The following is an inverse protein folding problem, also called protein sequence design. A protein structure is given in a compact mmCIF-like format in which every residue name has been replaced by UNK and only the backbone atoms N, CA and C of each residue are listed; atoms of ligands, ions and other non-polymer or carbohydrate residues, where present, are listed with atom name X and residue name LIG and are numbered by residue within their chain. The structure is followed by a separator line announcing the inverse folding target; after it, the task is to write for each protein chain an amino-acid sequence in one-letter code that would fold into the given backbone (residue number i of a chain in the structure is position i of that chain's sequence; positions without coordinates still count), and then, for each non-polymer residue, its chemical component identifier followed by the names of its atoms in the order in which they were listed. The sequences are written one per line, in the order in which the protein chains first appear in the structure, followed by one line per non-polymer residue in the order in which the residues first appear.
data_IF_516351010592
#
_entry.id   IF_516351010592
#
_cell.length_a   1.000
_cell.length_b   1.000
_cell.length_c   1.000
_cell.angle_alpha   90.00
_cell.angle_beta   90.00
_cell.angle_gamma   90.00
#
_symmetry.space_group_name_H-M   'P 1'
#
loop_
_entity.id
_entity.type
_entity.pdbx_description
1 polymer ?
#
# COMPACT_ATOMS: atom_id res chain seq x y z
N UNK A 1 8.04 -0.16 7.17
CA UNK A 1 8.01 -1.08 7.48
C UNK A 1 8.14 -2.38 6.60
N UNK A 2 9.06 -3.28 6.46
CA UNK A 2 9.11 -4.37 5.56
C UNK A 2 7.25 -4.92 5.42
N UNK A 3 7.44 -5.18 4.05
CA UNK A 3 6.09 -6.11 3.29
C UNK A 3 5.98 -7.21 3.89
N UNK A 4 5.18 -7.51 4.18
CA UNK A 4 4.69 -9.48 5.35
C UNK A 4 4.72 -9.94 3.68
N UNK A 5 4.93 -11.28 3.40
CA UNK A 5 4.67 -11.78 2.76
C UNK A 5 4.67 -13.38 2.42
N UNK A 6 3.75 -14.03 2.26
CA UNK A 6 4.04 -15.94 2.40
C UNK A 6 5.39 -16.44 1.62
N UNK A 7 5.61 -17.84 2.71
CA UNK A 7 6.73 -18.71 2.54
C UNK A 7 6.16 -20.09 3.15
N UNK A 8 6.78 -20.88 2.81
CA UNK A 8 6.98 -21.91 2.99
C UNK A 8 7.46 -22.20 4.42
N UNK A 9 7.29 -23.14 5.01
CA UNK A 9 8.18 -24.03 6.32
C UNK A 9 9.71 -24.41 6.08
N UNK A 10 9.51 -24.94 4.86
CA UNK A 10 10.68 -25.79 4.16
C UNK A 10 11.71 -24.91 4.00
N UNK A 11 11.92 -22.92 4.16
CA UNK A 11 12.78 -21.94 3.52
C UNK A 11 12.93 -21.86 4.86
N UNK A 12 14.28 -21.61 4.61
CA UNK A 12 15.31 -21.06 6.19
C UNK A 12 15.11 -19.34 5.90
N UNK A 13 13.91 -19.39 7.07
CA UNK A 13 13.62 -17.80 6.81
C UNK A 13 13.15 -17.57 8.61
N UNK A 14 12.87 -16.27 9.05
CA UNK A 14 12.62 -16.24 10.76
C UNK A 14 11.09 -16.33 10.36
N UNK A 15 10.23 -16.80 10.93
CA UNK A 15 8.90 -16.53 10.87
C UNK A 15 8.11 -15.85 11.50
N UNK A 16 9.07 -15.51 12.56
CA UNK A 16 8.14 -14.01 13.29
C UNK A 16 7.13 -13.17 12.36
N UNK A 17 6.65 -12.90 13.37
CA UNK A 17 5.59 -11.45 12.38
C UNK A 17 5.59 -10.45 13.14
N UNK A 18 6.66 -9.48 12.84
CA UNK A 18 6.91 -8.43 13.79
C UNK A 18 5.36 -7.87 13.77
N UNK A 19 4.65 -7.32 13.13
CA UNK A 19 3.81 -6.44 13.29
C UNK A 19 2.07 -6.98 13.60
N UNK A 20 2.46 -7.90 14.28
CA UNK A 20 1.52 -8.75 15.44
C UNK A 20 1.87 -9.38 16.49
N UNK A 21 3.25 -9.39 16.68
CA UNK A 21 3.59 -9.92 17.65
C UNK A 21 3.23 -11.70 18.45
N UNK A 22 3.84 -12.29 16.68
CA UNK A 22 3.41 -13.57 16.95
C UNK A 22 4.59 -14.43 16.66
N UNK A 23 5.16 -15.39 16.71
CA UNK A 23 6.71 -16.40 16.82
C UNK A 23 5.66 -16.83 15.27
N UNK A 24 5.02 -17.29 15.13
CA UNK A 24 4.59 -17.86 13.79
C UNK A 24 3.01 -17.64 13.34
N UNK A 25 2.59 -17.54 12.36
CA UNK A 25 1.61 -16.73 11.39
C UNK A 25 1.21 -17.06 10.08
N UNK A 26 -0.01 -17.66 10.28
CA UNK A 26 -0.64 -18.30 8.62
C UNK A 26 -2.15 -17.32 8.34
N UNK A 27 -2.50 -17.43 7.24
CA UNK A 27 -4.14 -16.84 6.91
C UNK A 27 -4.59 -18.25 6.55
N UNK A 28 -6.13 -17.78 7.06
CA UNK A 28 -6.90 -19.05 7.28
C UNK A 28 -8.03 -18.43 7.22
N UNK A 29 -8.72 -18.03 7.41
CA UNK A 29 -10.07 -17.18 7.94
C UNK A 29 -10.85 -17.22 6.91
N UNK A 30 -10.07 -16.73 5.20
CA UNK A 30 -11.08 -16.45 4.26
C UNK A 30 -10.89 -16.90 2.53
N UNK A 31 -10.57 -18.44 2.54
CA UNK A 31 -10.37 -19.21 1.26
C UNK A 31 -11.26 -18.98 0.17
N UNK A 32 -12.31 -17.74 0.38
CA UNK A 32 -12.76 -17.57 -0.99
C UNK A 32 -12.01 -16.75 -1.32
N UNK A 33 -11.62 -15.91 -0.52
CA UNK A 33 -11.29 -14.39 -1.29
C UNK A 33 -9.33 -14.47 -1.45
N UNK A 34 -9.30 -15.68 -0.76
CA UNK A 34 -7.48 -15.57 -0.88
C UNK A 34 -7.12 -16.92 -1.14
N UNK A 35 -5.77 -17.28 -2.09
CA UNK A 35 -5.62 -18.98 -2.34
C UNK A 35 -5.05 -19.27 -1.30
N UNK A 36 -3.78 -18.55 -0.35
CA UNK A 36 -2.92 -19.32 0.76
C UNK A 36 -4.05 -19.78 1.44
N UNK A 37 -5.32 -19.30 1.93
CA UNK A 37 -6.24 -19.51 3.34
C UNK A 37 -6.88 -21.08 2.40
N UNK A 38 -7.11 -21.32 0.84
CA UNK A 38 -7.38 -22.38 0.63
C UNK A 38 -6.24 -23.71 0.90
N UNK A 39 -4.91 -23.25 0.33
CA UNK A 39 -4.45 -24.29 0.10
C UNK A 39 -4.23 -24.59 2.37
N UNK A 40 -4.19 -23.31 3.14
CA UNK A 40 -3.92 -24.16 4.42
C UNK A 40 -5.26 -24.88 4.61
N UNK A 41 -5.98 -24.73 4.17
CA UNK A 41 -7.61 -25.25 4.22
C UNK A 41 -7.60 -26.83 3.62
N UNK A 42 -6.39 -26.82 2.43
CA UNK A 42 -6.68 -28.30 2.12
C UNK A 42 -5.23 -29.44 2.56
N UNK A 43 -4.14 -28.53 2.98
CA UNK A 43 -3.47 -29.01 4.14
C UNK A 43 -4.08 -29.52 5.46
N UNK A 44 -4.66 -29.14 6.08
CA UNK A 44 -4.95 -29.26 7.52
C UNK A 44 -6.19 -30.30 7.25
N UNK A 45 -7.02 -30.85 5.89
CA UNK A 45 -7.88 -31.41 5.88
C UNK A 45 -7.00 -32.64 5.61
N UNK A 46 -6.08 -32.45 5.08
CA UNK A 46 -5.25 -33.61 4.48
C UNK A 46 -4.75 -34.49 5.59
N UNK A 47 -4.07 -33.60 6.83
CA UNK A 47 -4.10 -34.07 8.27
C UNK A 47 -4.86 -34.55 8.83
N UNK A 48 -6.11 -33.90 8.59
CA UNK A 48 -7.12 -34.46 9.59
C UNK A 48 -7.49 -35.85 9.32
N UNK A 49 -7.27 -36.17 7.83
CA UNK A 49 -7.53 -37.80 7.52
C UNK A 49 -6.38 -38.84 7.43
N UNK A 50 -5.12 -38.25 8.38
CA UNK A 50 -3.77 -39.19 8.06
C UNK A 50 -3.49 -39.52 6.38
N UNK A 51 -3.85 -38.30 5.75
CA UNK A 51 -3.39 -38.71 4.14
C UNK A 51 -1.98 -37.43 3.73
N UNK A 52 -1.14 -38.21 2.78
CA UNK A 52 0.10 -37.40 2.95
C UNK A 52 -0.77 -35.86 1.97
N UNK A 53 -0.38 -34.56 1.80
CA UNK A 53 -1.17 -33.88 0.99
C UNK A 53 -0.47 -34.04 -0.59
N UNK A 54 -1.07 -33.92 -0.86
CA UNK A 54 -0.75 -34.28 -2.92
C UNK A 54 -0.66 -32.86 -3.72
N UNK A 55 -0.89 -31.72 -3.16
CA UNK A 55 -0.78 -30.51 -3.90
C UNK A 55 0.63 -29.87 -3.57
N UNK A 56 1.39 -30.12 -3.45
CA UNK A 56 2.96 -29.85 -3.09
C UNK A 56 3.80 -28.61 -3.92
N UNK A 57 3.32 -29.20 -5.02
CA UNK A 57 3.38 -28.07 -6.26
C UNK A 57 3.23 -26.98 -6.00
N UNK A 58 2.01 -26.90 -5.69
CA UNK A 58 1.61 -25.24 -5.08
C UNK A 58 2.45 -24.47 -4.10
N UNK A 59 2.83 -25.19 -3.16
CA UNK A 59 4.46 -24.72 -2.30
C UNK A 59 6.06 -24.51 -2.70
N UNK A 60 5.89 -24.28 -3.98
CA UNK A 60 7.34 -24.19 -4.68
C UNK A 60 7.34 -22.49 -4.34
N UNK A 61 9.02 -22.62 -5.03
CA UNK A 61 9.33 -20.93 -4.64
C UNK A 61 7.93 -19.90 -5.54
N UNK A 62 7.91 -20.60 -6.57
CA UNK A 62 7.82 -19.49 -7.52
C UNK A 62 6.20 -18.89 -7.71
N UNK A 63 5.58 -20.23 -7.42
CA UNK A 63 3.67 -20.58 -6.91
C UNK A 63 3.48 -19.08 -5.97
N UNK A 64 4.63 -19.20 -4.59
CA UNK A 64 5.06 -18.53 -3.39
C UNK A 64 4.88 -16.90 -3.88
N UNK A 65 6.13 -17.17 -5.08
CA UNK A 65 6.27 -15.86 -5.44
C UNK A 65 4.90 -14.91 -5.80
N UNK A 66 4.57 -15.74 -6.80
CA UNK A 66 3.37 -15.35 -7.76
C UNK A 66 1.97 -15.10 -7.08
N UNK A 67 1.94 -15.74 -5.72
CA UNK A 67 0.95 -15.61 -4.58
C UNK A 67 1.08 -14.28 -3.84
N UNK A 68 2.11 -14.19 -3.62
CA UNK A 68 3.13 -12.85 -3.00
C UNK A 68 2.66 -11.30 -4.34
N UNK A 69 2.97 -11.36 -4.84
CA UNK A 69 2.78 -10.87 -6.71
C UNK A 69 1.31 -10.33 -6.53
N UNK A 70 0.53 -11.60 -6.85
CA UNK A 70 -1.10 -10.77 -6.95
C UNK A 70 -1.74 -10.41 -5.49
N UNK A 71 -1.02 -10.75 -4.06
CA UNK A 71 -1.80 -9.82 -3.13
C UNK A 71 -1.09 -8.38 -2.93
N UNK A 72 0.20 -8.26 -3.56
CA UNK A 72 0.64 -6.96 -3.51
C UNK A 72 -0.01 -6.04 -4.58
N UNK A 73 -0.75 -6.75 -5.56
CA UNK A 73 -0.89 -5.77 -6.84
C UNK A 73 -2.63 -5.46 -6.43
N UNK A 74 -2.86 -6.68 -5.75
CA UNK A 74 -4.59 -5.94 -5.61
C UNK A 74 -4.44 -4.99 -4.64
N UNK A 75 -3.73 -4.78 -3.76
CA UNK A 75 -4.32 -3.67 -3.13
C UNK A 75 -3.38 -2.67 -3.44
N UNK A 76 -2.43 -2.51 -4.33
CA UNK A 76 -1.90 -1.36 -5.34
C UNK A 76 -3.41 -1.10 -6.34
N UNK A 77 -4.24 -1.88 -6.59
CA UNK A 77 -5.37 -1.66 -7.61
C UNK A 77 -6.24 -0.85 -7.03
N UNK A 78 -6.67 -1.33 -5.80
CA UNK A 78 -7.52 -0.63 -4.86
C UNK A 78 -7.19 0.70 -4.45
N UNK A 79 -5.81 1.03 -4.41
CA UNK A 79 -4.99 2.36 -3.94
C UNK A 79 -5.59 3.52 -5.01
N UNK A 80 -5.31 2.70 -6.42
CA UNK A 80 -5.64 3.79 -7.48
C UNK A 80 -6.73 3.68 -7.86
N UNK A 81 -7.99 2.90 -7.49
CA UNK A 81 -9.27 2.68 -8.02
C UNK A 81 -9.93 4.16 -6.98
N UNK A 82 -9.13 4.19 -5.42
CA UNK A 82 -9.72 4.66 -4.60
C UNK A 82 -9.39 6.74 -4.88
N UNK A 83 -7.88 6.83 -5.02
CA UNK A 83 -7.71 7.83 -6.04
C UNK A 83 -8.11 8.28 -7.18
N UNK A 84 -8.15 7.12 -8.34
CA UNK A 84 -9.03 7.66 -9.66
C UNK A 84 -10.75 8.32 -8.78
N UNK A 85 -11.32 7.72 -8.54
CA UNK A 85 -12.46 7.78 -7.86
C UNK A 85 -12.41 9.52 -7.25
N UNK A 86 -11.72 9.38 -6.46
CA UNK A 86 -11.85 10.86 -5.51
C UNK A 86 -11.62 12.08 -6.65
N UNK A 87 -10.34 11.62 -7.31
CA UNK A 87 -10.32 12.51 -9.15
C UNK A 87 -11.70 13.02 -9.80
N UNK A 88 -12.47 12.04 -9.94
CA UNK A 88 -13.59 12.20 -10.50
C UNK A 88 -14.73 12.82 -9.95
N UNK A 89 -14.74 12.37 -8.61
CA UNK A 89 -16.03 13.00 -8.01
C UNK A 89 -16.31 14.95 -8.03
N UNK A 90 -15.42 15.60 -8.40
CA UNK A 90 -14.89 16.63 -9.03
C UNK A 90 -15.14 17.70 -7.68
N UNK A 91 -15.89 17.46 -6.67
CA UNK A 91 -15.94 17.64 -5.33
C UNK A 91 -14.47 18.37 -4.49
N UNK A 92 -13.15 18.01 -5.18
CA UNK A 92 -12.14 17.81 -4.60
C UNK A 92 -11.35 19.24 -5.66
N UNK A 93 -11.85 19.61 -6.40
CA UNK A 93 -11.39 20.88 -7.33
C UNK A 93 -11.98 22.30 -6.35
N UNK A 94 -11.08 22.85 -5.98
CA UNK A 94 -11.51 24.40 -5.57
C UNK A 94 -11.67 24.51 -3.67
N UNK A 95 -11.71 23.37 -3.33
CA UNK A 95 -11.47 22.89 -1.70
C UNK A 95 -10.30 23.07 -1.18
N UNK A 96 -9.93 23.66 -0.09
CA UNK A 96 -8.60 24.04 0.85
C UNK A 96 -8.21 23.16 2.00
N UNK A 97 -7.49 22.24 1.77
CA UNK A 97 -7.51 21.12 2.81
C UNK A 97 -5.84 21.69 3.81
N UNK A 98 -6.19 20.65 4.54
CA UNK A 98 -5.46 20.58 5.57
C UNK A 98 -3.96 19.46 5.16
N UNK A 99 -2.62 20.16 4.51
CA UNK A 99 -1.59 19.10 4.59
C UNK A 99 -0.36 19.09 5.31
N UNK A 100 0.12 17.66 5.29
CA UNK A 100 0.97 17.64 6.71
C UNK A 100 2.53 17.20 5.39
N UNK A 101 3.52 18.05 5.71
CA UNK A 101 4.73 18.00 5.10
C UNK A 101 5.86 16.97 5.66
N UNK A 102 5.46 15.70 4.66
CA UNK A 102 6.06 14.41 5.11
C UNK A 102 7.95 14.48 4.80
N UNK A 103 8.39 14.86 3.84
CA UNK A 103 9.61 14.98 3.07
C UNK A 103 9.51 16.13 2.34
N UNK A 104 11.03 16.62 2.44
CA UNK A 104 11.31 17.91 1.75
C UNK A 104 12.61 17.45 1.02
N UNK A 105 13.08 17.40 -0.43
CA UNK A 105 14.03 17.09 -1.33
C UNK A 105 14.48 18.47 -2.26
N UNK A 106 15.80 18.75 -2.48
CA UNK A 106 16.02 19.96 -3.32
C UNK A 106 14.99 20.95 -3.78
N UNK A 107 14.37 19.74 -5.06
CA UNK A 107 13.61 20.03 -5.90
C UNK A 107 11.73 20.03 -5.75
N UNK A 108 11.52 19.21 -4.47
CA UNK A 108 10.04 19.36 -4.49
C UNK A 108 9.82 18.55 -2.61
N UNK A 109 8.68 18.98 -2.05
CA UNK A 109 8.29 18.79 -1.13
C UNK A 109 6.82 17.87 -1.27
N UNK A 110 6.88 15.77 -0.59
CA UNK A 110 5.83 15.46 -0.03
C UNK A 110 4.98 16.04 0.63
N UNK A 111 3.70 15.88 0.50
CA UNK A 111 2.78 16.42 1.40
C UNK A 111 1.40 15.37 1.13
N UNK A 112 0.93 14.91 2.62
CA UNK A 112 0.01 14.00 2.56
C UNK A 112 -1.20 14.91 3.10
N UNK A 113 -2.45 14.82 2.53
CA UNK A 113 -3.61 15.13 2.94
C UNK A 113 -4.31 14.17 3.24
N UNK A 114 -4.55 14.15 4.89
CA UNK A 114 -5.33 13.70 5.54
C UNK A 114 -6.82 13.36 5.51
N UNK A 115 -7.31 14.38 5.10
CA UNK A 115 -8.89 14.12 5.15
C UNK A 115 -9.19 13.11 3.74
N UNK A 116 -7.99 13.30 2.60
CA UNK A 116 -8.47 12.52 1.80
C UNK A 116 -7.86 11.57 1.48
N UNK A 117 -7.03 11.16 2.63
CA UNK A 117 -6.22 9.60 2.44
C UNK A 117 -4.96 9.75 1.30
N UNK A 118 -4.81 11.16 0.08
CA UNK A 118 -3.69 11.33 -0.65
C UNK A 118 -2.49 11.72 0.03
N UNK A 119 -1.18 11.44 -0.60
CA UNK A 119 -0.36 12.13 -0.68
C UNK A 119 -0.08 12.38 -2.27
N UNK A 120 0.80 13.81 -2.21
CA UNK A 120 1.10 14.46 -3.56
C UNK A 120 2.36 15.13 -3.33
N UNK A 121 2.84 15.66 -4.94
CA UNK A 121 3.87 16.13 -4.56
C UNK A 121 4.23 18.17 -4.58
N UNK A 122 4.62 18.49 -3.89
CA UNK A 122 4.48 19.77 -4.17
C UNK A 122 5.76 20.25 -4.97
N UNK A 123 6.15 20.52 -6.18
CA UNK A 123 7.15 21.29 -6.57
C UNK A 123 7.36 22.61 -6.26
N UNK A 124 8.16 23.27 -5.91
CA UNK A 124 8.11 24.69 -6.17
C UNK A 124 8.70 24.99 -7.30
N UNK A 125 7.55 26.27 -7.78
CA UNK A 125 7.91 26.23 -9.61
C UNK A 125 7.72 27.99 -9.23
N UNK A 126 9.19 28.10 -9.44
CA UNK A 126 9.46 29.31 -10.57
C UNK A 126 8.90 29.19 -12.16
N UNK A 127 7.79 27.97 -12.07
CA UNK A 127 7.59 27.40 -13.46
C UNK A 127 8.11 26.30 -13.73
N UNK A 128 7.49 25.22 -14.14
CA UNK A 128 7.53 24.50 -15.25
C UNK A 128 6.20 23.00 -15.04
N UNK A 129 5.13 22.25 -15.73
CA UNK A 129 4.79 21.47 -16.12
C UNK A 129 5.23 20.17 -16.47
N UNK A 130 4.38 19.07 -15.95
CA UNK A 130 4.32 17.96 -16.49
C UNK A 130 3.89 16.69 -15.69
N UNK A 131 2.91 15.91 -16.20
CA UNK A 131 2.40 14.78 -15.89
C UNK A 131 2.69 13.46 -14.96
N UNK A 132 1.51 13.32 -14.53
CA UNK A 132 0.90 11.91 -13.60
C UNK A 132 0.65 12.53 -12.62
N UNK A 133 -0.45 13.14 -11.80
CA UNK A 133 -1.77 12.95 -11.10
C UNK A 133 -1.40 13.29 -9.83
N UNK A 134 -1.97 14.94 -10.10
CA UNK A 134 -2.69 15.66 -9.06
C UNK A 134 -1.36 16.99 -8.75
N UNK A 135 -1.99 18.02 -8.96
CA UNK A 135 -1.16 19.51 -8.57
C UNK A 135 -1.78 19.94 -7.49
N UNK A 136 -0.98 20.19 -6.56
CA UNK A 136 -1.13 20.92 -5.09
C UNK A 136 -0.54 22.39 -5.94
N UNK A 137 -1.51 23.21 -5.45
CA UNK A 137 -0.74 24.92 -4.87
C UNK A 137 -1.18 25.61 -3.76
N UNK A 138 -0.19 25.55 -3.55
CA UNK A 138 0.32 26.20 -2.03
C UNK A 138 0.00 28.13 -2.46
N UNK A 139 -0.97 28.77 -1.27
CA UNK A 139 -0.80 30.08 -1.03
C UNK A 139 -0.04 30.59 0.12
N UNK A 140 1.36 30.42 0.09
CA UNK A 140 1.85 30.96 1.29
C UNK A 140 3.01 32.27 1.12
N UNK A 141 3.07 32.71 1.41
CA UNK A 141 3.73 34.71 1.58
C UNK A 141 5.06 34.18 2.45
N UNK A 142 5.67 33.49 2.66
CA UNK A 142 6.57 32.95 3.95
C UNK A 142 7.39 31.75 3.71
N UNK A 143 7.84 31.29 2.27
CA UNK A 143 9.93 31.04 2.91
C UNK A 143 10.45 29.66 3.04
N UNK A 144 9.41 29.02 4.42
CA UNK A 144 10.33 27.74 4.97
C UNK A 144 9.73 26.80 5.28
N UNK A 145 9.78 25.37 4.13
CA UNK A 145 9.21 24.65 4.54
C UNK A 145 9.98 23.80 5.68
N UNK A 146 8.99 22.99 6.21
CA UNK A 146 9.69 21.76 7.86
C UNK A 146 9.09 20.94 7.68
N UNK A 147 9.78 19.28 7.48
CA UNK A 147 9.06 18.26 7.78
C UNK A 147 8.11 18.04 9.19
N UNK A 148 7.09 17.26 8.94
CA UNK A 148 6.07 17.86 9.84
C UNK A 148 4.95 18.58 9.86
N UNK A 149 5.18 19.76 9.06
CA UNK A 149 4.59 21.20 9.25
C UNK A 149 3.25 21.16 8.85
N UNK A 150 2.32 21.80 9.57
CA UNK A 150 1.10 22.05 8.45
C UNK A 150 0.66 22.91 7.87
N UNK A 151 -0.11 22.75 6.37
CA UNK A 151 -0.16 23.71 5.46
C UNK A 151 -1.47 23.68 4.81
N UNK A 152 -1.99 24.75 4.89
CA UNK A 152 -3.03 24.92 3.71
C UNK A 152 -2.51 24.66 2.35
N UNK A 153 -3.66 23.94 1.58
CA UNK A 153 -3.65 23.71 0.20
C UNK A 153 -4.64 23.27 -0.49
N UNK A 154 -4.60 24.06 -1.86
CA UNK A 154 -5.39 24.05 -2.67
C UNK A 154 -5.35 22.87 -3.72
N UNK A 155 -6.27 22.25 -3.58
CA UNK A 155 -5.83 20.73 -4.30
C UNK A 155 -6.37 21.16 -5.78
N UNK A 156 -5.64 21.56 -7.12
CA UNK A 156 -6.34 21.27 -8.59
C UNK A 156 -5.77 20.03 -9.31
N UNK A 157 -7.12 19.95 -9.99
CA UNK A 157 -6.74 18.12 -10.85
C UNK A 157 -6.97 18.64 -12.34
#
# INVERSE_FOLDING_TARGET
MNQAYYFCSSTEVDYRHYGIAAEIFTHFTSPIRRYVDLLVHRIIKSILRGVRFTDIKYLDKENINWMNWRNRNAKNASRIINELYLLKDGSINKNIYKGIVCTIEDSFCIVHIKELSLSGILLDKNNVKLYDEVDVIVTSNFEYYSVHRKILLKVVL
#
